data_IF_572099543238
#
_entry.id   IF_572099543238
#
_cell.length_a   1.000
_cell.length_b   1.000
_cell.length_c   1.000
_cell.angle_alpha   90.00
_cell.angle_beta   90.00
_cell.angle_gamma   90.00
#
_symmetry.space_group_name_H-M   'P 1'
#
loop_
_entity.id
_entity.type
_entity.pdbx_description
1 polymer ?
#
# COMPACT_ATOMS: atom_id res chain seq x y z
N UNK A 1 79.07 38.45 -5.67
CA UNK A 1 80.14 38.27 -6.41
C UNK A 1 80.76 36.75 -6.56
N UNK A 2 81.21 36.28 -8.06
CA UNK A 2 81.24 34.72 -8.05
C UNK A 2 80.91 33.74 -7.75
N UNK A 3 80.07 32.76 -8.53
CA UNK A 3 80.32 32.29 -9.79
C UNK A 3 79.03 30.94 -10.27
N UNK A 4 78.64 30.67 -11.09
CA UNK A 4 78.95 30.63 -12.44
C UNK A 4 79.49 28.79 -12.29
N UNK A 5 78.62 28.36 -13.40
CA UNK A 5 78.91 26.52 -13.79
C UNK A 5 78.68 25.03 -13.36
N UNK A 6 78.52 23.90 -13.68
CA UNK A 6 77.88 23.48 -15.00
C UNK A 6 77.03 22.21 -14.67
N UNK A 7 76.16 22.13 -15.61
CA UNK A 7 76.06 20.86 -16.18
C UNK A 7 76.23 19.37 -15.62
N UNK A 8 75.60 18.51 -15.98
CA UNK A 8 75.23 17.89 -16.24
C UNK A 8 74.02 16.78 -16.14
N UNK A 9 73.05 16.57 -17.12
CA UNK A 9 72.20 15.58 -17.39
C UNK A 9 72.54 14.13 -18.11
N UNK A 10 71.90 13.52 -17.80
CA UNK A 10 71.17 12.54 -19.01
C UNK A 10 69.69 11.93 -18.72
N UNK A 11 69.20 11.70 -19.13
CA UNK A 11 67.60 11.24 -19.58
C UNK A 11 67.31 9.85 -19.11
N UNK A 12 66.16 9.87 -18.24
CA UNK A 12 65.40 8.13 -18.09
C UNK A 12 64.26 8.51 -18.00
N UNK A 13 62.68 8.35 -18.57
CA UNK A 13 61.45 8.64 -18.86
C UNK A 13 61.06 7.91 -17.90
N UNK A 14 59.12 8.05 -17.32
CA UNK A 14 59.12 8.16 -16.32
C UNK A 14 57.69 6.71 -15.75
N UNK A 15 58.20 6.14 -14.91
CA UNK A 15 57.19 5.51 -14.43
C UNK A 15 55.91 5.96 -13.26
N UNK A 16 54.73 6.70 -13.84
CA UNK A 16 53.85 7.37 -12.85
C UNK A 16 52.91 6.10 -11.86
N UNK A 17 53.84 6.26 -11.32
CA UNK A 17 53.11 5.43 -9.85
C UNK A 17 51.79 6.66 -9.35
N UNK A 18 50.52 5.86 -10.21
CA UNK A 18 49.35 6.09 -9.87
C UNK A 18 49.31 6.05 -8.34
N UNK A 19 49.32 6.44 -7.33
CA UNK A 19 48.45 6.25 -5.92
C UNK A 19 46.76 6.21 -6.14
N UNK A 20 46.37 4.88 -6.51
CA UNK A 20 44.88 4.94 -6.26
C UNK A 20 44.70 5.02 -4.82
N UNK A 21 44.52 6.45 -4.48
CA UNK A 21 43.75 7.19 -3.07
C UNK A 21 42.43 6.37 -3.57
N UNK A 22 42.46 4.94 -2.33
CA UNK A 22 41.51 3.73 -1.67
C UNK A 22 40.64 4.89 -0.83
N UNK A 23 40.00 5.64 -1.16
CA UNK A 23 38.69 6.06 -0.43
C UNK A 23 38.12 5.05 -0.12
N UNK A 24 38.40 4.32 1.43
CA UNK A 24 37.34 3.88 1.85
C UNK A 24 36.04 4.49 2.49
N UNK A 25 34.86 4.45 1.11
CA UNK A 25 33.62 4.51 1.32
C UNK A 25 33.34 3.77 2.71
N UNK A 26 33.36 4.86 3.92
CA UNK A 26 32.57 4.42 5.36
C UNK A 26 31.42 4.98 4.83
N UNK A 27 30.56 3.52 5.35
CA UNK A 27 29.45 3.13 5.20
C UNK A 27 29.02 4.04 6.27
N UNK A 28 28.37 5.43 6.36
CA UNK A 28 27.64 5.96 7.31
C UNK A 28 26.59 4.64 7.73
N UNK A 29 26.78 4.27 8.65
CA UNK A 29 25.22 3.52 9.72
C UNK A 29 24.28 4.54 10.04
N UNK A 30 23.88 4.90 9.21
CA UNK A 30 22.47 6.12 9.06
C UNK A 30 21.74 5.62 10.65
N UNK A 31 21.87 6.52 11.41
CA UNK A 31 21.16 6.33 12.45
C UNK A 31 19.47 5.95 12.33
N UNK A 32 19.37 4.93 13.01
CA UNK A 32 17.54 4.47 12.25
C UNK A 32 16.85 5.05 13.09
N UNK A 33 16.32 5.66 11.83
CA UNK A 33 14.99 6.32 11.71
C UNK A 33 13.77 5.36 11.91
N UNK A 34 13.18 5.21 12.95
CA UNK A 34 12.56 4.61 13.72
C UNK A 34 11.02 4.70 12.41
N UNK A 35 10.98 4.05 11.47
CA UNK A 35 9.70 3.88 10.57
C UNK A 35 9.95 3.63 9.27
N UNK A 36 10.38 2.21 9.04
CA UNK A 36 11.06 1.82 8.24
C UNK A 36 9.88 0.69 7.81
N UNK A 37 9.26 0.40 6.67
CA UNK A 37 8.28 -0.39 6.29
C UNK A 37 7.77 -1.65 6.89
N UNK A 38 8.90 -2.80 7.22
CA UNK A 38 8.75 -3.65 8.14
C UNK A 38 8.38 -3.21 9.53
N UNK A 39 8.82 -2.13 10.38
CA UNK A 39 8.65 -1.51 11.84
C UNK A 39 6.37 -1.25 11.56
N UNK A 40 6.60 -0.52 10.54
CA UNK A 40 4.80 -0.41 9.98
C UNK A 40 4.55 -2.25 10.05
N UNK A 41 4.85 -2.54 9.60
CA UNK A 41 4.18 -3.96 9.31
C UNK A 41 4.42 -5.30 10.85
N UNK A 42 5.26 -5.20 11.62
CA UNK A 42 5.34 -5.60 12.74
C UNK A 42 4.69 -4.56 13.65
N UNK A 43 4.29 -3.20 13.98
CA UNK A 43 3.28 -2.78 14.75
C UNK A 43 2.00 -2.98 14.44
N UNK A 44 1.51 -3.24 12.96
CA UNK A 44 0.42 -3.58 12.96
C UNK A 44 -0.14 -5.33 12.97
N UNK A 45 0.99 -6.03 12.64
CA UNK A 45 0.93 -7.36 13.74
C UNK A 45 0.87 -7.23 14.65
N UNK A 46 1.55 -6.78 15.72
CA UNK A 46 1.47 -6.86 17.39
C UNK A 46 -0.04 -5.85 17.36
N UNK A 47 -0.30 -5.11 16.83
CA UNK A 47 -1.70 -4.60 17.52
C UNK A 47 -2.64 -5.85 17.13
N UNK A 48 -2.81 -6.37 16.13
CA UNK A 48 -3.24 -7.60 15.80
C UNK A 48 -3.63 -8.48 17.11
N UNK A 49 -2.02 -8.92 17.25
CA UNK A 49 -2.10 -10.12 18.60
C UNK A 49 -2.54 -9.44 19.31
N UNK A 50 -2.47 -8.19 19.67
CA UNK A 50 -2.43 -7.63 21.39
C UNK A 50 -4.58 -7.76 21.73
N UNK A 51 -5.40 -7.71 20.55
CA UNK A 51 -6.66 -7.40 20.26
C UNK A 51 -7.25 -8.87 20.39
N UNK A 52 -5.82 -9.91 19.88
CA UNK A 52 -6.65 -11.25 20.23
C UNK A 52 -6.80 -11.62 21.34
N UNK A 53 -5.94 -11.17 22.57
CA UNK A 53 -5.50 -11.49 23.52
C UNK A 53 -6.89 -10.64 24.28
N UNK A 54 -7.93 -9.62 23.61
CA UNK A 54 -9.27 -9.00 24.68
C UNK A 54 -10.20 -10.23 25.42
N UNK A 55 -10.90 -10.37 25.82
CA UNK A 55 -12.19 -10.78 26.42
C UNK A 55 -13.20 -11.53 25.43
N UNK A 56 -12.61 -10.01 24.10
CA UNK A 56 -14.26 -10.04 23.46
C UNK A 56 -13.41 -9.15 22.11
N UNK A 57 -12.46 -9.88 21.33
CA UNK A 57 -11.79 -9.34 20.38
C UNK A 57 -12.71 -9.05 19.63
N UNK A 58 -12.43 -7.31 18.51
CA UNK A 58 -12.80 -6.77 17.64
C UNK A 58 -13.22 -7.48 16.18
N UNK A 59 -12.27 -8.40 16.34
CA UNK A 59 -11.94 -9.41 15.13
C UNK A 59 -11.10 -10.77 15.65
N UNK A 60 -11.62 -11.60 14.66
CA UNK A 60 -11.09 -13.09 15.11
C UNK A 60 -9.66 -13.25 13.98
N UNK A 61 -8.65 -13.22 14.14
CA UNK A 61 -7.20 -13.22 13.65
C UNK A 61 -6.20 -14.38 14.17
N UNK A 62 -6.58 -16.15 13.68
CA UNK A 62 -5.83 -17.07 14.11
C UNK A 62 -4.05 -17.09 13.67
N UNK A 63 -3.56 -15.72 13.12
CA UNK A 63 -2.46 -15.58 12.36
C UNK A 63 -1.54 -14.60 12.91
N UNK A 64 -2.45 -13.65 14.14
CA UNK A 64 -1.53 -12.53 14.44
C UNK A 64 -0.43 -12.73 14.97
N UNK A 65 -0.43 -13.96 16.36
CA UNK A 65 0.83 -14.06 17.20
C UNK A 65 1.85 -14.58 16.23
N UNK A 66 1.96 -15.27 15.26
CA UNK A 66 2.65 -15.89 14.45
C UNK A 66 3.62 -14.74 13.74
N UNK A 67 2.50 -13.97 13.23
CA UNK A 67 2.70 -12.41 12.44
C UNK A 67 3.78 -11.59 13.20
N UNK A 68 3.21 -11.53 14.10
CA UNK A 68 4.03 -10.46 15.01
C UNK A 68 5.42 -11.23 15.81
N UNK A 69 5.59 -12.74 16.28
CA UNK A 69 6.76 -13.44 16.30
C UNK A 69 7.44 -12.83 14.84
N UNK A 70 7.50 -13.31 14.04
CA UNK A 70 8.02 -13.59 12.72
C UNK A 70 8.28 -11.83 12.29
N UNK A 71 7.51 -10.98 12.00
CA UNK A 71 7.75 -9.41 11.87
C UNK A 71 8.83 -9.06 12.79
N UNK A 72 8.69 -9.36 14.19
CA UNK A 72 10.01 -9.19 15.21
C UNK A 72 11.08 -9.87 14.97
N UNK A 73 10.77 -10.73 14.17
CA UNK A 73 12.33 -11.59 13.96
C UNK A 73 12.82 -11.72 12.73
N UNK A 74 12.44 -10.59 12.22
CA UNK A 74 12.55 -10.34 10.56
C UNK A 74 13.65 -8.46 10.96
N UNK A 75 13.50 -8.14 12.20
CA UNK A 75 13.73 -7.36 12.19
C UNK A 75 13.27 -5.93 12.17
N UNK A 76 12.03 -6.16 12.38
CA UNK A 76 10.91 -5.01 12.54
C UNK A 76 10.94 -4.48 14.10
N UNK A 77 10.97 -3.26 14.00
CA UNK A 77 10.86 -2.46 15.29
C UNK A 77 9.64 -1.92 15.92
N UNK A 78 9.28 -2.48 17.05
CA UNK A 78 8.07 -1.54 17.57
C UNK A 78 8.57 -0.54 18.46
N UNK A 79 8.10 0.67 18.21
CA UNK A 79 8.67 2.31 18.95
C UNK A 79 8.30 1.91 20.60
N UNK A 80 9.30 1.88 21.18
CA UNK A 80 10.00 2.01 22.80
C UNK A 80 8.30 2.14 23.67
N UNK A 81 7.84 3.18 23.27
CA UNK A 81 6.15 2.95 23.47
C UNK A 81 4.85 3.65 22.75
N UNK A 82 3.95 2.54 22.34
CA UNK A 82 2.90 2.70 21.65
C UNK A 82 1.92 3.57 22.49
N UNK A 83 1.80 4.57 22.51
CA UNK A 83 0.09 5.16 23.12
C UNK A 83 -0.89 4.48 22.67
N UNK A 84 -1.52 4.02 23.87
CA UNK A 84 -3.26 2.82 23.49
C UNK A 84 -3.97 3.85 23.02
N UNK A 85 -4.08 4.89 23.13
CA UNK A 85 -4.87 5.03 21.86
C UNK A 85 -5.18 5.37 20.54
N UNK A 86 -3.36 5.24 20.16
CA UNK A 86 -3.53 4.64 18.73
C UNK A 86 -3.32 3.09 18.38
N UNK A 87 -2.76 2.58 19.41
CA UNK A 87 -3.13 1.08 18.87
C UNK A 87 -4.52 0.76 19.09
N UNK A 88 -5.38 1.40 19.58
CA UNK A 88 -6.85 0.83 19.75
C UNK A 88 -7.77 1.42 18.14
N UNK A 89 -7.28 2.95 18.04
CA UNK A 89 -7.15 3.53 16.44
C UNK A 89 -7.13 2.26 14.99
N UNK A 90 -5.78 1.43 15.08
CA UNK A 90 -5.93 0.34 14.42
C UNK A 90 -6.24 -0.80 14.49
N UNK A 91 -6.77 -0.84 15.57
CA UNK A 91 -7.71 -2.10 15.77
C UNK A 91 -8.80 -1.67 15.24
N UNK A 92 -9.38 -0.69 15.74
CA UNK A 92 -10.43 0.04 14.92
C UNK A 92 -10.83 -0.12 13.56
N UNK A 93 -9.31 0.39 12.63
CA UNK A 93 -9.19 0.43 11.69
C UNK A 93 -8.97 -0.79 10.64
N UNK A 94 -8.34 -2.15 11.67
CA UNK A 94 -9.16 -3.23 11.06
C UNK A 94 -9.71 -3.98 10.89
N UNK A 95 -10.90 -3.80 11.84
CA UNK A 95 -11.83 -4.11 11.61
C UNK A 95 -12.95 -3.68 10.72
N UNK A 96 -12.77 -2.11 10.78
CA UNK A 96 -13.42 -1.35 9.44
C UNK A 96 -13.22 -1.48 8.17
N UNK A 97 -11.52 -2.15 7.90
CA UNK A 97 -11.52 -2.47 6.96
C UNK A 97 -11.97 -3.60 6.11
N UNK A 98 -12.24 -4.53 7.30
CA UNK A 98 -12.50 -6.13 7.35
C UNK A 98 -13.83 -6.07 6.65
N UNK A 99 -14.75 -5.16 7.26
CA UNK A 99 -16.38 -4.88 6.57
C UNK A 99 -16.48 -4.33 5.62
N UNK A 100 -15.43 -3.34 5.13
CA UNK A 100 -15.66 -2.84 4.29
C UNK A 100 -15.41 -3.81 2.66
N UNK A 101 -14.23 -4.35 2.99
CA UNK A 101 -13.79 -5.50 2.03
C UNK A 101 -14.73 -6.57 1.59
N UNK A 102 -15.18 -6.69 2.89
CA UNK A 102 -16.29 -8.01 2.76
C UNK A 102 -17.78 -7.69 2.46
N UNK A 103 -18.02 -6.10 2.20
CA UNK A 103 -19.33 -5.83 1.77
C UNK A 103 -19.06 -5.38 0.59
N UNK A 104 -17.84 -5.05 0.12
CA UNK A 104 -17.71 -5.17 -1.45
C UNK A 104 -17.59 -6.19 -1.84
N UNK A 105 -16.82 -7.40 -1.46
CA UNK A 105 -16.45 -8.48 -2.18
C UNK A 105 -17.75 -9.47 -2.33
N UNK A 106 -18.74 -9.21 -1.31
CA UNK A 106 -19.78 -10.15 -0.77
C UNK A 106 -20.89 -9.55 -1.31
N UNK A 107 -21.32 -8.60 -0.84
CA UNK A 107 -22.97 -8.08 -0.84
C UNK A 107 -23.09 -7.25 -2.00
N UNK A 108 -22.05 -6.65 -2.78
CA UNK A 108 -22.55 -6.25 -4.79
C UNK A 108 -22.47 -7.29 -5.53
N UNK A 109 -22.41 -8.56 -4.99
CA UNK A 109 -22.40 -9.47 -6.04
C UNK A 109 -24.22 -10.19 -5.98
N UNK A 110 -24.84 -9.97 -5.09
CA UNK A 110 -26.13 -10.21 -4.73
C UNK A 110 -27.03 -9.28 -5.38
N UNK A 111 -26.60 -8.13 -5.26
CA UNK A 111 -28.03 -6.90 -5.13
C UNK A 111 -27.84 -6.17 -6.56
N UNK A 112 -26.91 -5.90 -7.26
CA UNK A 112 -26.47 -5.52 -8.08
C UNK A 112 -26.21 -6.26 -9.68
N UNK A 113 -27.52 -5.91 -10.57
CA UNK A 113 -27.78 -6.04 -12.11
C UNK A 113 -25.98 -5.66 -12.41
N UNK A 114 -24.76 -5.65 -12.18
CA UNK A 114 -23.69 -5.41 -12.77
C UNK A 114 -23.33 -6.63 -13.08
N UNK A 115 -23.01 -6.27 -14.38
CA UNK A 115 -22.03 -7.34 -15.10
C UNK A 115 -20.32 -7.66 -15.12
N UNK A 116 -20.09 -7.36 -13.53
CA UNK A 116 -18.83 -6.98 -13.00
C UNK A 116 -18.70 -6.92 -11.88
N UNK A 117 -18.10 -7.77 -10.79
CA UNK A 117 -17.53 -7.98 -9.49
C UNK A 117 -16.65 -7.40 -9.31
N UNK A 118 -16.09 -7.83 -7.76
CA UNK A 118 -15.47 -7.20 -7.06
C UNK A 118 -14.89 -8.21 -6.77
N UNK A 119 -14.02 -8.90 -7.84
CA UNK A 119 -13.14 -10.18 -7.76
C UNK A 119 -11.33 -9.49 -7.77
N UNK A 120 -10.93 -8.79 -7.52
CA UNK A 120 -9.77 -8.19 -7.06
C UNK A 120 -9.80 -7.48 -5.72
N UNK A 121 -8.83 -7.69 -5.01
CA UNK A 121 -8.25 -7.59 -3.25
C UNK A 121 -7.10 -6.63 -3.16
N UNK A 122 -6.75 -5.61 -3.17
CA UNK A 122 -5.63 -4.79 -2.99
C UNK A 122 -5.33 -4.51 -1.73
N UNK A 123 -4.38 -4.91 -0.88
CA UNK A 123 -3.55 -4.90 0.22
C UNK A 123 -2.39 -3.88 0.31
N UNK A 124 -2.69 -2.62 0.90
CA UNK A 124 -1.15 -2.01 0.26
C UNK A 124 -0.60 -1.72 1.85
N UNK A 125 0.72 -1.80 2.19
CA UNK A 125 1.29 -1.26 3.08
C UNK A 125 1.60 -2.58 4.59
N UNK A 126 1.19 -3.47 4.35
CA UNK A 126 1.50 -4.62 5.58
C UNK A 126 1.73 -6.13 4.86
N UNK A 127 2.88 -5.90 4.90
CA UNK A 127 3.18 -7.82 4.19
C UNK A 127 2.70 -8.91 5.24
N UNK A 128 2.59 -8.55 6.52
CA UNK A 128 1.96 -9.99 7.31
C UNK A 128 0.56 -9.36 8.09
N UNK A 129 -0.07 -8.48 6.26
CA UNK A 129 -1.77 -8.61 6.49
C UNK A 129 -1.84 -10.43 6.36
N UNK A 130 -3.36 -10.51 7.33
CA UNK A 130 -3.56 -11.74 7.83
C UNK A 130 -4.66 -12.21 7.07
N UNK A 131 -5.57 -10.94 6.33
CA UNK A 131 -6.76 -11.12 5.56
C UNK A 131 -7.17 -11.67 4.37
N UNK A 132 -5.84 -11.98 4.00
CA UNK A 132 -5.49 -13.52 2.87
C UNK A 132 -6.14 -14.70 3.15
N UNK A 133 -5.85 -15.44 4.45
CA UNK A 133 -6.19 -16.73 5.23
C UNK A 133 -7.36 -16.50 6.47
N UNK A 134 -8.02 -15.13 6.79
CA UNK A 134 -8.83 -15.42 7.75
C UNK A 134 -10.25 -14.73 7.14
N UNK A 135 -10.27 -14.17 6.35
CA UNK A 135 -11.58 -13.40 5.89
C UNK A 135 -12.25 -14.49 4.70
N UNK A 136 -13.36 -14.68 4.97
CA UNK A 136 -14.26 -15.50 3.82
C UNK A 136 -14.30 -14.90 2.50
N UNK A 137 -13.09 -15.45 1.73
CA UNK A 137 -13.18 -14.54 0.55
C UNK A 137 -14.01 -15.43 -0.60
N UNK A 138 -15.11 -14.75 -1.42
CA UNK A 138 -15.89 -15.71 -2.43
C UNK A 138 -15.00 -16.15 -3.47
N UNK A 139 -15.15 -17.38 -3.88
CA UNK A 139 -14.22 -18.25 -5.24
C UNK A 139 -13.70 -17.24 -6.43
N UNK A 140 -12.78 -17.08 -7.01
CA UNK A 140 -12.48 -16.24 -7.79
C UNK A 140 -11.79 -15.19 -7.29
N UNK A 141 -11.76 -14.91 -6.19
CA UNK A 141 -11.29 -13.11 -5.58
C UNK A 141 -9.69 -14.26 -5.57
N UNK A 142 -9.03 -12.55 -6.27
CA UNK A 142 -7.56 -12.46 -6.42
C UNK A 142 -7.00 -11.15 -5.09
N UNK A 143 -6.05 -11.86 -4.53
CA UNK A 143 -5.76 -10.75 -3.68
C UNK A 143 -4.09 -10.44 -3.72
N UNK A 144 -4.05 -9.16 -3.90
CA UNK A 144 -2.78 -8.81 -4.26
C UNK A 144 -2.30 -8.26 -2.71
N UNK A 145 -1.26 -8.14 -2.19
CA UNK A 145 -0.40 -7.88 -0.81
C UNK A 145 0.68 -7.04 -1.53
N UNK A 146 0.50 -5.61 -1.58
CA UNK A 146 1.80 -4.60 -1.96
C UNK A 146 2.46 -4.17 -0.94
N UNK A 147 3.91 -4.52 -0.72
CA UNK A 147 4.88 -4.30 0.66
C UNK A 147 5.97 -4.80 -0.60
N UNK A 148 7.15 -4.28 0.48
CA UNK A 148 8.92 -4.52 0.41
C UNK A 148 8.96 -5.62 0.02
N UNK A 149 10.20 -6.11 -0.65
CA UNK A 149 9.76 -7.63 -1.20
C UNK A 149 11.16 -8.23 0.13
N UNK A 150 11.81 -7.83 1.13
CA UNK A 150 12.38 -7.87 2.37
C UNK A 150 11.27 -8.35 3.40
N UNK A 151 9.72 -7.61 3.38
CA UNK A 151 9.05 -7.82 4.13
C UNK A 151 7.99 -9.21 3.85
N UNK A 152 8.26 -9.66 2.51
CA UNK A 152 7.42 -10.43 2.25
C UNK A 152 7.97 -11.96 2.61
N UNK A 153 9.29 -11.60 2.10
CA UNK A 153 10.24 -12.94 2.48
C UNK A 153 9.81 -13.43 3.87
N UNK A 154 10.03 -13.07 4.53
CA UNK A 154 9.71 -13.30 5.97
C UNK A 154 8.09 -13.70 6.27
N UNK A 155 7.34 -12.74 6.02
CA UNK A 155 5.98 -13.43 6.14
C UNK A 155 5.77 -14.65 5.20
N UNK A 156 6.18 -15.02 4.06
CA UNK A 156 5.75 -16.23 3.67
C UNK A 156 6.52 -17.32 4.03
N UNK A 157 7.40 -17.37 4.87
CA UNK A 157 7.70 -18.23 5.63
C UNK A 157 7.19 -18.56 7.08
N UNK A 158 6.77 -16.92 7.38
CA UNK A 158 5.96 -17.27 8.77
C UNK A 158 4.65 -18.04 8.52
N UNK A 159 3.73 -17.68 7.76
CA UNK A 159 2.47 -17.92 7.29
C UNK A 159 3.00 -19.66 6.79
N UNK A 160 3.83 -19.95 5.66
CA UNK A 160 3.83 -21.29 5.66
C UNK A 160 3.88 -22.37 6.83
N UNK A 161 5.07 -21.80 7.82
CA UNK A 161 4.79 -22.42 9.38
C UNK A 161 3.82 -22.90 9.82
N UNK A 162 2.82 -21.54 10.19
CA UNK A 162 1.86 -21.59 10.54
C UNK A 162 0.61 -22.17 9.63
N UNK A 163 0.65 -23.05 8.79
CA UNK A 163 0.01 -23.93 7.83
C UNK A 163 -1.08 -23.31 7.01
N UNK A 164 -1.12 -21.67 7.18
CA UNK A 164 -1.91 -20.57 6.62
C UNK A 164 -2.50 -21.30 5.18
N UNK A 165 -3.54 -20.84 4.92
CA UNK A 165 -4.26 -21.42 3.45
C UNK A 165 -5.21 -20.06 2.96
N UNK A 166 -4.80 -20.18 1.65
CA UNK A 166 -5.81 -19.34 1.13
C UNK A 166 -7.20 -19.84 0.91
N UNK A 167 -8.30 -19.16 1.40
CA UNK A 167 -9.70 -20.12 0.68
C UNK A 167 -10.01 -20.49 -0.49
N UNK A 168 -9.95 -21.72 -1.01
CA UNK A 168 -10.15 -22.57 -2.48
C UNK A 168 -10.96 -21.66 -3.04
N UNK A 169 -10.20 -21.71 -4.49
CA UNK A 169 -10.84 -20.70 -5.70
C UNK A 169 -10.12 -20.05 -5.69
N UNK A 170 -9.54 -19.12 -4.00
CA UNK A 170 -8.96 -17.36 -4.30
C UNK A 170 -7.44 -17.65 -4.52
N UNK A 171 -6.87 -16.81 -4.98
CA UNK A 171 -5.40 -16.74 -5.22
C UNK A 171 -5.08 -15.38 -4.42
N UNK A 172 -3.70 -15.75 -3.62
CA UNK A 172 -2.75 -14.96 -3.25
C UNK A 172 -1.39 -14.30 -3.91
N UNK A 173 -1.42 -12.92 -4.39
CA UNK A 173 -0.02 -12.61 -4.93
C UNK A 173 0.61 -11.39 -4.02
N UNK A 174 1.58 -11.80 -4.02
CA UNK A 174 2.68 -11.11 -3.21
C UNK A 174 2.94 -10.16 -4.37
N UNK A 175 3.08 -8.91 -4.21
CA UNK A 175 3.68 -7.60 -5.26
C UNK A 175 4.54 -6.70 -4.16
N UNK A 176 6.16 -7.08 -5.22
CA UNK A 176 6.86 -6.32 -4.30
C UNK A 176 6.84 -4.77 -4.69
N UNK A 177 6.71 -3.96 -3.86
CA UNK A 177 6.83 -3.06 -4.57
C UNK A 177 7.29 -1.45 -3.27
N UNK A 178 8.39 -0.65 -3.41
CA UNK A 178 8.56 0.03 -2.32
C UNK A 178 7.96 1.74 -2.76
N UNK A 179 7.15 1.79 -1.46
CA UNK A 179 5.98 2.74 -1.56
C UNK A 179 6.36 4.01 -1.38
N UNK A 180 7.40 4.22 -0.94
CA UNK A 180 8.34 5.07 -0.79
C UNK A 180 9.06 6.33 -2.38
N UNK A 181 9.23 5.45 -2.92
CA UNK A 181 10.37 5.70 -4.42
C UNK A 181 9.17 5.62 -5.66
N UNK A 182 7.71 5.71 -5.45
CA UNK A 182 6.98 5.61 -6.73
C UNK A 182 6.88 5.23 -8.26
N UNK A 183 8.46 4.67 -7.73
CA UNK A 183 8.89 4.38 -9.50
C UNK A 183 8.18 2.82 -9.65
N UNK A 184 7.67 1.88 -9.04
CA UNK A 184 7.46 0.32 -9.27
C UNK A 184 6.17 -0.06 -9.16
N UNK A 185 5.13 0.79 -8.66
CA UNK A 185 3.89 -0.05 -7.63
C UNK A 185 2.81 -0.36 -8.79
N UNK A 186 2.74 0.30 -9.88
CA UNK A 186 1.82 0.28 -11.01
C UNK A 186 2.29 -1.00 -11.79
N UNK A 187 3.58 -0.95 -12.48
CA UNK A 187 3.90 -2.01 -13.14
C UNK A 187 4.52 -3.64 -12.17
N UNK A 188 4.38 -3.03 -10.92
CA UNK A 188 4.72 -4.61 -10.21
C UNK A 188 2.53 -5.34 -9.78
N UNK A 189 1.98 -4.61 -10.03
CA UNK A 189 0.54 -5.17 -10.07
C UNK A 189 0.31 -5.72 -11.03
N UNK A 190 0.50 -4.58 -12.05
CA UNK A 190 0.52 -5.26 -13.38
C UNK A 190 1.11 -6.62 -13.76
N UNK A 191 2.27 -6.55 -13.85
CA UNK A 191 3.07 -7.84 -13.75
C UNK A 191 2.81 -8.97 -12.94
N UNK A 192 1.84 -9.31 -11.92
CA UNK A 192 1.17 -9.72 -10.80
C UNK A 192 -0.22 -10.27 -11.56
N UNK A 193 -0.35 -9.81 -12.27
CA UNK A 193 -1.53 -9.80 -13.00
C UNK A 193 -2.96 -9.24 -12.60
N UNK A 194 -2.89 -8.12 -11.80
CA UNK A 194 -3.81 -6.89 -11.26
C UNK A 194 -4.34 -6.00 -12.87
N UNK A 195 -5.90 -6.16 -13.11
CA UNK A 195 -6.20 -5.76 -14.41
C UNK A 195 -7.17 -4.17 -13.93
N UNK A 196 -6.40 -3.29 -14.22
CA UNK A 196 -7.50 -2.14 -14.01
C UNK A 196 -8.73 -1.59 -14.65
N UNK A 197 -9.21 -2.74 -15.90
CA UNK A 197 -10.14 -2.94 -16.93
C UNK A 197 -11.44 -3.58 -15.36
N UNK A 198 -11.07 -3.66 -14.55
CA UNK A 198 -12.12 -4.29 -13.74
C UNK A 198 -12.35 -4.16 -12.31
N UNK A 199 -13.36 -3.98 -11.61
CA UNK A 199 -13.62 -3.61 -10.56
C UNK A 199 -12.83 -4.18 -9.38
N UNK A 200 -12.27 -3.39 -8.26
CA UNK A 200 -11.31 -3.99 -7.79
C UNK A 200 -11.44 -2.66 -6.18
N UNK A 201 -11.30 -3.64 -5.28
CA UNK A 201 -11.37 -3.20 -3.62
C UNK A 201 -9.57 -3.22 -2.66
N UNK A 202 -9.52 -1.82 -2.78
CA UNK A 202 -8.89 -1.25 -2.43
C UNK A 202 -8.68 -0.88 -0.86
N UNK A 203 -7.80 -1.79 0.01
CA UNK A 203 -7.23 -1.19 1.98
C UNK A 203 -6.13 -1.04 2.14
N UNK A 204 -5.77 0.50 2.46
CA UNK A 204 -5.11 1.29 2.29
C UNK A 204 -4.73 1.07 4.31
N UNK A 205 -3.68 0.36 4.83
CA UNK A 205 -3.46 0.26 6.29
C UNK A 205 -2.33 0.72 6.74
N UNK A 206 -2.14 1.29 7.93
CA UNK A 206 -0.35 1.66 8.58
C UNK A 206 -0.06 2.42 7.07
N UNK A 207 -0.39 3.50 6.50
CA UNK A 207 -0.14 4.33 5.35
C UNK A 207 0.66 5.46 6.44
N UNK A 208 0.03 6.02 7.37
CA UNK A 208 0.95 6.93 8.73
C UNK A 208 2.28 6.28 9.33
N UNK A 209 2.02 4.61 9.26
CA UNK A 209 3.74 3.87 10.08
C UNK A 209 5.04 3.92 8.77
N UNK A 210 4.21 3.96 7.71
CA UNK A 210 5.14 3.69 6.43
C UNK A 210 5.96 4.84 6.40
N UNK A 211 5.52 6.18 7.24
CA UNK A 211 6.67 7.25 7.21
C UNK A 211 6.29 8.20 5.55
N UNK A 212 4.98 8.07 5.29
CA UNK A 212 4.68 8.45 3.99
C UNK A 212 4.39 10.21 4.49
N UNK A 213 5.50 11.28 3.95
CA UNK A 213 4.42 12.43 3.84
C UNK A 213 3.15 12.85 2.97
N UNK A 214 2.66 13.92 3.08
CA UNK A 214 1.60 14.29 1.91
C UNK A 214 2.04 14.23 0.87
N UNK A 215 2.96 14.33 -0.08
CA UNK A 215 3.53 14.27 -1.42
C UNK A 215 3.25 12.67 -1.47
N UNK A 216 4.18 11.87 -0.92
CA UNK A 216 4.53 10.11 -1.12
C UNK A 216 2.36 9.62 -0.75
N UNK A 217 1.88 10.52 0.08
CA UNK A 217 0.43 10.12 0.07
C UNK A 217 0.20 10.18 -0.68
N UNK A 218 -0.31 11.32 -1.54
CA UNK A 218 -1.12 12.15 -2.78
C UNK A 218 -0.33 10.92 -3.97
N UNK A 219 0.78 10.66 -4.24
CA UNK A 219 1.24 9.91 -5.19
C UNK A 219 0.73 8.51 -5.16
N UNK A 220 0.29 7.68 -3.97
CA UNK A 220 -0.07 6.76 -3.84
C UNK A 220 -1.74 7.21 -4.33
N UNK A 221 -2.08 7.77 -3.83
CA UNK A 221 -3.71 7.94 -4.30
C UNK A 221 -3.51 8.46 -5.76
N UNK A 222 -2.71 8.70 -6.64
CA UNK A 222 -2.48 9.18 -8.10
C UNK A 222 -2.35 7.63 -8.43
N UNK A 223 -1.46 7.14 -8.46
CA UNK A 223 -1.82 5.46 -8.80
C UNK A 223 -2.50 4.51 -8.34
N UNK A 224 -3.33 4.63 -7.27
CA UNK A 224 -4.39 3.60 -7.10
C UNK A 224 -5.77 3.81 -8.06
N UNK A 225 -6.16 5.38 -8.29
CA UNK A 225 -6.72 6.23 -9.05
C UNK A 225 -6.78 5.78 -10.45
N UNK A 226 -5.27 5.86 -11.23
CA UNK A 226 -5.12 5.41 -12.52
C UNK A 226 -5.74 3.95 -12.66
N UNK A 227 -5.26 2.90 -11.49
CA UNK A 227 -5.27 1.48 -11.67
C UNK A 227 -6.72 0.84 -11.45
N UNK A 228 -7.02 1.71 -10.60
CA UNK A 228 -8.37 1.20 -10.45
C UNK A 228 -9.58 1.96 -11.19
N UNK A 229 -10.33 0.54 -11.54
CA UNK A 229 -11.62 1.15 -12.80
C UNK A 229 -12.93 1.33 -12.02
N UNK A 230 -13.23 2.46 -12.78
CA UNK A 230 -14.68 3.10 -12.64
C UNK A 230 -15.71 2.01 -11.84
N UNK A 231 -15.91 3.08 -10.39
CA UNK A 231 -17.20 2.03 -9.17
C UNK A 231 -16.38 1.36 -8.91
N UNK A 232 -14.49 1.26 -8.78
CA UNK A 232 -13.61 -0.01 -7.62
C UNK A 232 -14.21 0.96 -6.20
N UNK A 233 -13.82 0.37 -5.06
CA UNK A 233 -13.36 1.45 -3.77
C UNK A 233 -12.55 1.06 -3.01
N UNK A 234 -12.26 2.11 -2.77
CA UNK A 234 -11.09 2.56 -2.09
C UNK A 234 -10.95 3.12 -0.56
N UNK A 235 -10.95 1.86 0.36
CA UNK A 235 -10.95 2.02 1.37
C UNK A 235 -9.56 2.61 2.68
N UNK A 236 -9.48 2.76 3.67
CA UNK A 236 -8.13 2.84 4.27
C UNK A 236 -8.26 3.92 5.50
N UNK A 237 -6.69 4.20 6.28
CA UNK A 237 -6.64 5.09 7.36
C UNK A 237 -5.53 6.02 6.63
N UNK A 238 -5.99 7.17 6.81
CA UNK A 238 -5.12 8.58 6.42
C UNK A 238 -4.57 8.98 7.44
N UNK A 239 -3.20 9.33 7.58
CA UNK A 239 -2.79 10.17 8.41
C UNK A 239 -3.45 11.40 9.32
N UNK A 240 -2.89 12.24 10.01
CA UNK A 240 -3.99 13.11 10.78
C UNK A 240 -3.76 14.19 10.05
N UNK A 241 -4.54 15.18 10.03
CA UNK A 241 -5.47 16.12 8.56
C UNK A 241 -6.62 16.75 8.94
N UNK A 242 -6.74 18.02 9.05
CA UNK A 242 -8.40 18.62 8.86
C UNK A 242 -9.28 17.45 7.85
N UNK A 243 -10.75 18.13 8.31
CA UNK A 243 -11.94 17.04 7.53
C UNK A 243 -11.78 18.04 6.41
N UNK A 244 -11.44 19.15 6.02
CA UNK A 244 -11.48 20.11 5.05
C UNK A 244 -10.74 19.62 3.83
N UNK A 245 -9.09 19.01 4.14
CA UNK A 245 -8.02 18.66 3.92
C UNK A 245 -8.74 17.29 3.11
N UNK A 246 -9.33 16.63 4.27
CA UNK A 246 -9.65 14.76 3.82
C UNK A 246 -10.43 15.21 2.45
N UNK A 247 -11.49 15.66 2.61
CA UNK A 247 -12.57 16.09 1.68
C UNK A 247 -12.23 16.12 0.19
N UNK A 248 -11.05 17.63 0.05
CA UNK A 248 -10.09 17.88 -0.91
C UNK A 248 -9.39 17.19 -1.37
N UNK A 249 -9.07 16.50 -0.68
CA UNK A 249 -7.97 15.37 -1.19
C UNK A 249 -8.93 14.09 -1.67
N UNK A 250 -9.90 13.96 -0.92
CA UNK A 250 -10.94 12.63 -2.12
C UNK A 250 -11.13 13.49 -3.61
N UNK A 251 -11.58 14.46 -3.31
CA UNK A 251 -12.47 15.43 -4.55
C UNK A 251 -11.31 14.98 -5.41
N UNK A 252 -10.38 15.94 -5.22
CA UNK A 252 -8.97 16.05 -6.27
C UNK A 252 -8.68 14.73 -6.92
N UNK A 253 -9.02 13.29 -6.37
CA UNK A 253 -8.64 12.06 -7.10
C UNK A 253 -10.08 11.48 -7.79
N UNK A 254 -10.78 12.38 -7.97
CA UNK A 254 -12.25 12.28 -8.00
C UNK A 254 -12.92 10.65 -7.19
N UNK A 255 -12.47 10.46 -6.10
CA UNK A 255 -13.27 9.52 -5.29
C UNK A 255 -14.28 9.94 -4.32
N UNK A 256 -15.46 9.35 -4.80
CA UNK A 256 -16.44 9.88 -4.22
C UNK A 256 -16.82 8.99 -2.93
N UNK A 257 -17.00 9.86 -1.82
CA UNK A 257 -16.53 8.74 -0.13
C UNK A 257 -16.68 10.18 0.46
N UNK A 258 -16.19 9.80 1.96
CA UNK A 258 -16.39 10.26 3.33
C UNK A 258 -15.34 9.56 4.28
N UNK A 259 -14.85 10.95 4.92
CA UNK A 259 -14.23 10.05 6.18
C UNK A 259 -15.14 9.67 7.75
N UNK A 260 -15.00 8.70 7.50
CA UNK A 260 -15.51 8.19 8.86
C UNK A 260 -14.82 8.77 10.27
N UNK A 261 -15.40 8.88 11.30
CA UNK A 261 -14.38 9.13 12.64
C UNK A 261 -14.49 7.58 13.75
N UNK A 262 -13.31 8.06 14.53
CA UNK A 262 -13.02 6.28 15.29
C UNK A 262 -14.67 7.06 17.06
N UNK A 263 -15.34 7.99 16.79
CA UNK A 263 -16.33 7.97 17.70
C UNK A 263 -17.77 7.17 18.06
N UNK A 264 -18.25 8.04 18.92
CA UNK A 264 -19.60 7.26 19.62
C UNK A 264 -20.27 6.16 18.98
N UNK A 265 -20.57 7.26 17.66
CA UNK A 265 -21.51 6.78 16.18
C UNK A 265 -20.98 5.76 15.47
N UNK A 266 -19.81 5.13 16.34
CA UNK A 266 -19.27 3.86 14.92
C UNK A 266 -19.86 2.37 15.49
N UNK A 267 -20.57 1.32 14.93
CA UNK A 267 -21.06 0.49 14.83
C UNK A 267 -19.64 -0.76 15.30
N UNK A 268 -18.46 -0.42 14.49
CA UNK A 268 -17.20 -1.22 14.18
C UNK A 268 -16.45 -1.25 15.60
N UNK A 269 -16.59 -0.62 16.87
CA UNK A 269 -15.90 -0.69 17.67
C UNK A 269 -16.21 -0.73 19.17
N UNK A 270 -15.37 -0.97 20.20
CA UNK A 270 -15.85 -0.09 21.61
C UNK A 270 -15.17 1.01 21.85
N UNK A 271 -16.27 2.17 21.99
CA UNK A 271 -16.28 3.50 22.25
C UNK A 271 -15.62 3.29 23.44
N UNK A 272 -14.73 4.27 23.48
CA UNK A 272 -14.20 4.69 24.75
C UNK A 272 -13.81 6.41 24.80
N UNK A 273 -13.87 7.16 25.64
CA UNK A 273 -14.06 8.68 25.68
C UNK A 273 -12.65 9.14 25.26
N UNK A 274 -11.39 8.31 25.64
CA UNK A 274 -9.67 8.55 25.29
C UNK A 274 -9.53 8.64 24.12
N UNK A 275 -10.88 8.33 22.96
CA UNK A 275 -10.71 7.70 21.64
C UNK A 275 -11.26 8.89 21.01
N UNK A 276 -12.06 10.06 21.40
CA UNK A 276 -12.70 11.09 21.05
C UNK A 276 -11.31 12.14 20.92
N UNK A 277 -11.21 12.38 19.61
CA UNK A 277 -10.54 13.26 18.95
C UNK A 277 -10.83 14.90 18.72
N UNK A 278 -10.37 15.87 18.85
CA UNK A 278 -10.80 17.11 18.87
C UNK A 278 -11.45 17.23 17.26
N UNK A 279 -13.20 17.64 17.25
CA UNK A 279 -13.79 17.48 15.90
C UNK A 279 -13.22 18.65 15.41
N UNK A 280 -12.60 19.53 15.52
CA UNK A 280 -12.01 20.79 14.54
C UNK A 280 -10.15 20.55 14.78
N UNK A 281 -9.78 19.52 15.44
CA UNK A 281 -7.95 19.44 15.56
C UNK A 281 -7.64 18.25 14.08
N UNK A 282 -6.82 18.39 14.27
CA UNK A 282 -5.96 17.40 12.90
C UNK A 282 -5.95 16.32 13.47
N UNK A 283 -6.35 14.80 12.78
CA UNK A 283 -6.64 13.29 13.20
C UNK A 283 -6.92 12.44 12.12
N UNK A 284 -6.39 11.19 12.57
CA UNK A 284 -6.12 10.27 11.45
C UNK A 284 -7.84 10.20 11.51
N UNK A 285 -8.03 9.98 9.98
CA UNK A 285 -9.41 9.31 9.61
C UNK A 285 -9.31 8.21 8.81
N UNK A 286 -10.62 7.56 8.67
CA UNK A 286 -10.53 6.45 8.39
C UNK A 286 -11.93 6.79 6.77
N UNK A 287 -11.95 6.09 6.15
CA UNK A 287 -12.97 6.99 4.81
C UNK A 287 -13.01 5.41 3.82
N UNK A 288 -13.57 5.54 2.71
CA UNK A 288 -13.91 5.07 2.47
C UNK A 288 -14.92 5.89 1.00
N UNK A 289 -14.50 5.04 -0.41
CA UNK A 289 -14.64 6.00 -1.45
C UNK A 289 -15.01 5.19 -2.65
N UNK A 290 -15.32 5.35 -3.78
CA UNK A 290 -16.26 5.11 -4.73
C UNK A 290 -14.83 6.15 -5.67
N UNK A 291 -14.36 5.04 -6.70
CA UNK A 291 -14.00 5.47 -7.96
C UNK A 291 -14.27 5.66 -8.68
N UNK A 292 -14.58 7.34 -9.06
CA UNK A 292 -15.57 8.14 -10.24
C UNK A 292 -14.64 8.24 -11.45
N UNK A 293 -13.74 8.03 -11.55
CA UNK A 293 -12.55 8.39 -13.07
C UNK A 293 -12.27 6.81 -13.44
N UNK A 294 -12.37 7.04 -14.68
CA UNK A 294 -11.95 5.58 -15.56
C UNK A 294 -10.42 5.64 -15.52
N UNK A 295 -9.88 4.47 -15.21
CA UNK A 295 -8.45 4.16 -14.82
C UNK A 295 -7.70 4.22 -16.57
N UNK A 296 -7.07 4.27 -16.01
CA UNK A 296 -6.05 4.43 -17.41
C UNK A 296 -5.68 3.31 -18.41
N UNK A 297 -6.32 1.89 -18.04
CA UNK A 297 -6.39 0.69 -18.83
C UNK A 297 -8.23 1.25 -19.78
N UNK A 298 -9.11 1.33 -18.70
CA UNK A 298 -10.17 1.67 -19.23
C UNK A 298 -10.58 2.73 -20.52
N UNK A 299 -9.50 3.93 -20.02
CA UNK A 299 -9.40 4.71 -21.06
C UNK A 299 -8.88 4.68 -21.99
N UNK A 300 -7.70 3.58 -21.95
CA UNK A 300 -6.76 3.11 -22.76
C UNK A 300 -7.55 2.02 -24.28
N UNK A 301 -8.38 1.29 -23.34
CA UNK A 301 -9.73 0.66 -24.30
C UNK A 301 -10.67 1.45 -25.15
N UNK A 302 -10.93 2.60 -24.42
CA UNK A 302 -11.80 3.65 -25.34
C UNK A 302 -11.31 4.08 -26.60
N UNK A 303 -10.10 4.92 -25.88
CA UNK A 303 -8.98 5.35 -27.33
C UNK A 303 -8.81 4.61 -28.64
N UNK A 304 -8.27 3.04 -28.05
CA UNK A 304 -8.67 1.74 -29.32
C UNK A 304 -9.64 1.50 -29.95
N UNK A 305 -10.74 1.82 -29.28
CA UNK A 305 -12.36 1.53 -29.90
C UNK A 305 -12.53 2.57 -30.70
N UNK A 306 -12.37 4.02 -30.23
CA UNK A 306 -12.62 5.05 -31.14
C UNK A 306 -11.56 4.96 -32.22
N UNK A 307 -10.40 4.69 -32.13
CA UNK A 307 -9.29 4.83 -33.70
C UNK A 307 -10.02 3.76 -34.52
N UNK A 308 -10.34 2.24 -34.08
CA UNK A 308 -11.06 1.10 -34.74
C UNK A 308 -11.45 1.80 -35.49
N UNK A 309 -13.22 2.56 -34.82
CA UNK A 309 -13.76 3.05 -35.69
C UNK A 309 -13.77 4.27 -36.87
N UNK A 310 -13.04 5.12 -36.63
CA UNK A 310 -12.48 5.71 -37.38
C UNK A 310 -11.89 5.43 -38.36
N UNK A 311 -10.83 3.95 -38.49
CA UNK A 311 -10.21 3.48 -39.79
C UNK A 311 -11.35 2.72 -40.73
N UNK A 312 -12.40 2.18 -40.21
CA UNK A 312 -13.78 1.78 -40.62
C UNK A 312 -14.59 2.99 -41.48
N UNK A 313 -14.65 3.91 -40.91
CA UNK A 313 -14.92 5.08 -41.45
C UNK A 313 -14.40 5.76 -42.92
N UNK A 314 -12.81 5.45 -42.65
CA UNK A 314 -12.00 5.89 -43.87
C UNK A 314 -11.82 4.93 -45.03
N UNK A 315 -12.03 3.76 -44.44
CA UNK A 315 -12.52 2.87 -45.82
C UNK A 315 -13.96 1.92 -46.20
N UNK A 316 -14.64 3.34 -45.93
CA UNK A 316 -16.17 3.34 -47.13
C UNK A 316 -16.10 3.95 -47.73
N UNK A 317 -15.82 3.23 -49.21
CA UNK A 317 -15.96 4.71 -50.35
C UNK A 317 -17.59 4.42 -50.13
N UNK A 318 -18.27 5.81 -50.35
CA UNK A 318 -19.37 5.73 -50.65
C UNK A 318 -19.87 6.15 -52.03
N UNK A 319 -19.92 4.65 -52.60
CA UNK A 319 -20.28 4.64 -54.30
C UNK A 319 -21.69 4.92 -54.23
N UNK A 320 -21.82 6.12 -54.71
CA UNK A 320 -22.91 6.89 -54.95
C UNK A 320 -23.52 6.29 -56.44
N UNK A 321 -23.94 5.39 -56.77
CA UNK A 321 -24.18 5.27 -58.18
C UNK A 321 -25.57 6.09 -58.56
#
# INVERSE_FOLDING_TARGET
MAAAAAACMPAGAPTSHRRRCCRRRQVATAAASSGGPLDCSARLAAVRAAEQQQTLPLFADGYAAAAAEAAAAAGGALPEALDAPDLQREALATRFLDEQLLKAATIVNLERDLTQEYNQVVLVGDAFDTRPFRLPWPEGTLLFCVAPTAAHAAADAAFKAAGARVPRGCLLRRVPAELADGASFAGALETAGFRGDRLSVWALQGVACLGLGAPEVSALLVDITNLAAFDSLVAGMLPPMTRRALDNLLASFGLLGAGVDFGQQTDWGRWRGDLALDPQGERPWLFVAQQKRLSNREMGIYEDHVAAAEEVDEDTPLDFS
#
